data_IF_149919031621
#
_entry.id   IF_149919031621
#
_cell.length_a   1.000
_cell.length_b   1.000
_cell.length_c   1.000
_cell.angle_alpha   90.00
_cell.angle_beta   90.00
_cell.angle_gamma   90.00
#
_symmetry.space_group_name_H-M   'P 1'
#
loop_
_entity.id
_entity.type
_entity.pdbx_description
1 polymer ?
#
# COMPACT_ATOMS: atom_id res chain seq x y z
N UNK A 1 -30.23 -11.60 5.83
CA UNK A 1 -29.99 -12.06 4.17
C UNK A 1 -29.78 -10.77 3.44
N UNK A 2 -28.52 -10.25 3.23
CA UNK A 2 -28.37 -9.37 2.42
C UNK A 2 -28.34 -8.85 0.81
N UNK A 3 -29.04 -7.65 0.41
CA UNK A 3 -28.98 -7.78 -1.04
C UNK A 3 -27.45 -7.51 -1.66
N UNK A 4 -27.89 -7.98 -3.35
CA UNK A 4 -26.57 -7.90 -3.55
C UNK A 4 -26.07 -6.02 -4.16
N UNK A 5 -24.88 -5.85 -4.30
CA UNK A 5 -24.89 -4.29 -4.37
C UNK A 5 -24.80 -4.09 -6.24
N UNK A 6 -25.33 -3.72 -6.68
CA UNK A 6 -25.50 -3.10 -7.93
C UNK A 6 -23.79 -2.21 -7.82
N UNK A 7 -23.21 -3.76 -9.00
CA UNK A 7 -22.31 -2.51 -9.99
C UNK A 7 -22.84 -1.62 -10.39
N UNK A 8 -22.24 -0.26 -10.08
CA UNK A 8 -23.18 0.86 -11.21
C UNK A 8 -21.67 0.64 -12.47
N UNK A 9 -22.59 -0.38 -13.32
CA UNK A 9 -21.78 0.07 -14.66
C UNK A 9 -22.87 0.96 -15.44
N UNK A 10 -21.45 2.02 -15.57
CA UNK A 10 -21.83 3.32 -16.43
C UNK A 10 -21.65 2.47 -17.67
N UNK A 11 -23.22 3.11 -18.34
CA UNK A 11 -23.50 2.22 -19.86
C UNK A 11 -22.62 2.74 -20.79
N UNK A 12 -21.43 1.76 -20.82
CA UNK A 12 -20.33 2.21 -22.39
C UNK A 12 -21.62 2.34 -23.63
N UNK A 13 -21.75 3.48 -24.44
CA UNK A 13 -22.89 2.98 -25.47
C UNK A 13 -22.19 2.23 -26.39
N UNK A 14 -21.29 1.45 -26.51
CA UNK A 14 -20.40 0.64 -26.93
C UNK A 14 -21.48 -0.86 -27.56
N UNK A 15 -21.79 -1.50 -26.49
CA UNK A 15 -22.74 -2.72 -27.30
C UNK A 15 -23.88 -2.28 -28.14
N UNK A 16 -24.40 -1.57 -27.45
CA UNK A 16 -25.43 -0.43 -27.91
C UNK A 16 -25.47 -0.21 -29.61
N UNK A 17 -24.27 0.14 -30.04
CA UNK A 17 -23.78 0.64 -30.86
C UNK A 17 -23.67 -0.01 -31.82
N UNK A 18 -22.80 -1.36 -31.80
CA UNK A 18 -22.56 -2.80 -32.53
C UNK A 18 -23.96 -3.32 -32.76
N UNK A 19 -24.32 -3.59 -31.89
CA UNK A 19 -26.06 -4.25 -32.29
C UNK A 19 -26.61 -3.36 -33.60
N UNK A 20 -26.67 -1.89 -33.31
CA UNK A 20 -27.65 -1.01 -34.24
C UNK A 20 -26.97 -1.29 -35.05
N UNK A 21 -25.65 -1.36 -35.87
CA UNK A 21 -24.57 -1.33 -36.78
C UNK A 21 -25.32 -2.38 -37.36
N UNK A 22 -25.08 -3.61 -36.80
CA UNK A 22 -25.39 -4.98 -37.15
C UNK A 22 -26.64 -4.98 -37.82
N UNK A 23 -27.71 -4.30 -37.02
CA UNK A 23 -29.41 -4.43 -37.55
C UNK A 23 -29.15 -3.59 -38.77
N UNK A 24 -28.70 -3.01 -39.18
CA UNK A 24 -28.59 -1.49 -40.42
C UNK A 24 -27.75 -2.14 -41.21
N UNK A 25 -26.89 -3.00 -41.00
CA UNK A 25 -25.80 -3.87 -42.41
C UNK A 25 -27.10 -5.23 -42.99
N UNK A 26 -27.76 -5.73 -42.04
CA UNK A 26 -28.85 -7.12 -42.11
C UNK A 26 -29.55 -6.18 -42.81
N UNK A 27 -30.02 -5.35 -42.55
CA UNK A 27 -31.58 -4.64 -43.32
C UNK A 27 -31.03 -3.79 -44.84
N UNK A 28 -30.04 -3.28 -44.92
CA UNK A 28 -29.12 -2.70 -46.10
C UNK A 28 -28.45 -3.85 -47.16
N UNK A 29 -28.40 -5.05 -46.94
CA UNK A 29 -27.50 -6.19 -47.26
C UNK A 29 -26.47 -6.00 -49.02
N UNK A 30 -25.76 -5.25 -48.17
CA UNK A 30 -24.93 -4.12 -49.66
C UNK A 30 -23.84 -5.41 -49.28
N UNK A 31 -23.32 -5.37 -50.85
CA UNK A 31 -22.59 -6.24 -51.00
C UNK A 31 -21.23 -6.18 -50.00
N UNK A 32 -20.63 -8.05 -50.42
CA UNK A 32 -19.96 -8.29 -49.18
C UNK A 32 -18.62 -7.44 -48.77
N UNK A 33 -18.08 -6.72 -49.84
CA UNK A 33 -16.77 -6.19 -49.84
C UNK A 33 -17.13 -4.47 -49.13
N UNK A 34 -18.46 -3.88 -49.34
CA UNK A 34 -18.80 -2.79 -48.51
C UNK A 34 -18.75 -3.19 -47.38
N UNK A 35 -19.66 -4.76 -46.85
CA UNK A 35 -19.63 -4.63 -45.32
C UNK A 35 -18.55 -5.21 -44.65
N UNK A 36 -17.06 -5.68 -45.36
CA UNK A 36 -16.23 -5.87 -44.95
C UNK A 36 -15.41 -4.81 -44.64
N UNK A 37 -15.36 -3.59 -45.78
CA UNK A 37 -14.76 -2.45 -45.14
C UNK A 37 -15.41 -1.27 -43.74
N UNK A 38 -16.50 -1.61 -44.20
CA UNK A 38 -16.80 -0.75 -42.94
C UNK A 38 -16.93 -1.86 -41.14
N UNK A 39 -16.20 -3.12 -41.16
CA UNK A 39 -16.10 -3.80 -39.87
C UNK A 39 -15.04 -3.73 -39.91
N UNK A 40 -13.93 -3.59 -41.01
CA UNK A 40 -12.35 -2.83 -40.49
C UNK A 40 -12.17 -1.80 -39.97
N UNK A 41 -13.13 -0.70 -40.84
CA UNK A 41 -12.95 0.48 -40.56
C UNK A 41 -13.62 1.19 -38.72
N UNK A 42 -14.37 0.39 -38.65
CA UNK A 42 -14.93 0.44 -36.96
C UNK A 42 -14.01 -0.09 -36.43
N UNK A 43 -13.43 -1.27 -36.75
CA UNK A 43 -12.56 -2.34 -36.08
C UNK A 43 -11.05 -0.90 -35.50
N UNK A 44 -10.39 -0.73 -36.89
CA UNK A 44 -9.37 0.60 -36.69
C UNK A 44 -9.30 1.52 -35.85
N UNK A 45 -11.23 2.16 -35.90
CA UNK A 45 -11.81 3.45 -35.26
C UNK A 45 -11.50 3.41 -33.71
N UNK A 46 -11.95 2.00 -33.74
CA UNK A 46 -11.76 1.46 -32.31
C UNK A 46 -10.09 1.37 -31.26
N UNK A 47 -9.81 1.02 -31.99
CA UNK A 47 -8.78 0.39 -31.78
C UNK A 47 -7.91 1.36 -31.95
N UNK A 48 -7.95 2.85 -32.81
CA UNK A 48 -7.65 4.48 -32.37
C UNK A 48 -7.84 4.86 -31.12
N UNK A 49 -9.02 5.02 -30.57
CA UNK A 49 -10.37 4.98 -29.53
C UNK A 49 -9.39 4.42 -28.32
N UNK A 50 -8.70 3.24 -28.42
CA UNK A 50 -8.71 2.66 -27.31
C UNK A 50 -7.12 2.55 -26.97
N UNK A 51 -6.81 2.64 -28.19
CA UNK A 51 -4.95 3.37 -28.53
C UNK A 51 -4.90 4.73 -28.76
N UNK A 52 -5.90 5.62 -28.15
CA UNK A 52 -5.32 6.75 -27.80
C UNK A 52 -3.92 6.89 -26.77
N UNK A 53 -3.00 7.05 -27.05
CA UNK A 53 -1.97 7.15 -26.00
C UNK A 53 -2.21 8.09 -24.90
N UNK A 54 -2.35 7.15 -23.77
CA UNK A 54 -2.88 8.27 -22.03
C UNK A 54 -1.97 9.81 -22.40
N UNK A 55 -2.51 11.23 -22.74
CA UNK A 55 -1.47 12.10 -22.87
C UNK A 55 -1.21 12.29 -21.67
N UNK A 56 0.52 12.15 -21.55
CA UNK A 56 0.85 12.22 -20.53
C UNK A 56 0.53 13.67 -20.14
N UNK A 57 -0.14 13.37 -18.78
CA UNK A 57 -0.66 14.64 -18.16
C UNK A 57 0.93 15.38 -18.09
N UNK A 58 1.48 16.26 -18.21
CA UNK A 58 2.28 17.14 -18.15
C UNK A 58 2.11 17.29 -16.97
N UNK A 59 2.54 17.19 -15.96
CA UNK A 59 2.08 17.87 -14.16
C UNK A 59 3.15 18.65 -14.38
N UNK A 60 2.30 19.85 -14.16
CA UNK A 60 3.52 21.27 -13.54
C UNK A 60 4.32 21.10 -11.62
N UNK A 61 5.42 21.48 -12.23
CA UNK A 61 6.55 20.87 -11.44
C UNK A 61 6.18 21.94 -9.94
N UNK A 62 5.56 20.64 -9.33
CA UNK A 62 5.43 21.63 -8.10
C UNK A 62 6.71 21.63 -7.14
N UNK A 63 7.43 22.74 -7.14
CA UNK A 63 8.61 22.71 -6.21
C UNK A 63 8.42 22.11 -4.80
N UNK A 64 8.07 21.14 -4.48
CA UNK A 64 8.76 20.01 -2.97
C UNK A 64 8.88 18.72 -3.58
N UNK A 65 10.14 18.54 -2.63
CA UNK A 65 11.12 16.84 -2.76
C UNK A 65 10.03 15.91 -2.69
N UNK A 66 8.96 15.71 -3.65
CA UNK A 66 8.15 14.47 -3.47
C UNK A 66 9.29 13.36 -3.85
N UNK A 67 8.65 12.64 -3.00
CA UNK A 67 9.74 10.85 -3.16
C UNK A 67 8.32 10.28 -4.31
N UNK A 68 9.34 9.81 -5.00
CA UNK A 68 8.41 9.02 -6.00
C UNK A 68 8.10 7.54 -5.52
N UNK A 69 7.19 7.13 -6.00
CA UNK A 69 6.88 5.54 -5.56
C UNK A 69 7.21 4.91 -7.04
N UNK A 70 7.45 4.30 -7.23
CA UNK A 70 7.91 2.99 -8.88
C UNK A 70 7.24 1.78 -8.24
N UNK A 71 6.11 0.77 -9.49
CA UNK A 71 5.98 -0.21 -9.35
C UNK A 71 5.87 -1.05 -10.32
N UNK A 72 6.10 -2.29 -10.08
CA UNK A 72 5.92 -2.96 -11.36
C UNK A 72 5.24 -4.62 -10.66
N UNK A 73 3.76 -4.63 -11.07
CA UNK A 73 2.79 -6.15 -10.87
C UNK A 73 2.39 -6.31 -12.27
N UNK A 74 2.33 -7.75 -11.99
CA UNK A 74 1.59 -8.83 -12.84
C UNK A 74 0.11 -8.71 -12.45
N UNK A 75 -0.05 -9.61 -11.15
CA UNK A 75 -0.91 -9.79 -10.75
C UNK A 75 -1.57 -8.51 -9.54
N UNK A 76 -1.62 -7.58 -9.52
CA UNK A 76 -1.59 -6.59 -8.18
C UNK A 76 -1.36 -6.19 -7.53
N UNK A 77 -0.48 -7.00 -6.56
CA UNK A 77 0.43 -7.03 -5.62
C UNK A 77 1.15 -6.13 -5.14
N UNK A 78 2.24 -5.89 -6.14
CA UNK A 78 3.08 -4.63 -5.81
C UNK A 78 2.45 -3.72 -6.15
N UNK A 79 1.79 -3.60 -6.99
CA UNK A 79 0.89 -2.42 -6.68
C UNK A 79 -0.13 -2.01 -6.10
N UNK A 80 -0.62 -2.73 -4.94
CA UNK A 80 -1.32 -2.54 -4.08
C UNK A 80 -0.33 -1.99 -2.67
N UNK A 81 0.86 -3.40 -2.52
CA UNK A 81 2.28 -2.29 -1.68
C UNK A 81 2.38 -1.11 -1.57
N UNK A 82 2.83 -0.78 -3.49
CA UNK A 82 3.09 0.58 -3.13
C UNK A 82 1.96 2.06 -3.11
N UNK A 83 0.64 1.93 -3.23
CA UNK A 83 -0.03 2.39 -2.50
C UNK A 83 -0.39 2.20 -1.48
N UNK A 84 -0.18 1.64 -0.75
CA UNK A 84 0.09 1.15 1.16
C UNK A 84 1.49 1.50 1.51
N UNK A 85 2.50 1.87 0.78
CA UNK A 85 3.43 2.85 1.08
C UNK A 85 2.97 3.94 0.63
N UNK A 86 2.50 4.24 0.06
CA UNK A 86 2.49 6.05 -0.32
C UNK A 86 1.35 6.99 0.72
N UNK A 87 0.06 5.21 0.98
CA UNK A 87 -0.72 5.72 2.32
C UNK A 87 -0.01 5.97 3.74
N UNK A 88 0.70 5.40 4.09
CA UNK A 88 1.74 5.49 4.95
C UNK A 88 2.89 6.55 5.16
N UNK A 89 3.44 6.65 3.99
CA UNK A 89 4.24 7.91 3.67
C UNK A 89 2.96 9.27 4.23
N UNK A 90 2.37 9.55 3.76
CA UNK A 90 1.07 10.47 3.48
C UNK A 90 0.49 10.83 5.11
N UNK A 91 0.70 9.80 5.88
CA UNK A 91 0.12 9.65 7.49
C UNK A 91 1.23 10.19 8.00
N UNK A 92 2.35 10.03 7.52
CA UNK A 92 3.56 10.92 8.40
C UNK A 92 3.47 12.27 7.80
N UNK A 93 3.03 12.60 7.16
CA UNK A 93 3.04 14.22 6.14
C UNK A 93 4.39 13.97 5.22
N UNK A 94 4.85 13.26 4.44
CA UNK A 94 5.17 12.48 3.50
C UNK A 94 4.85 12.80 2.21
N UNK A 95 5.05 14.14 1.43
CA UNK A 95 4.14 13.95 -0.13
C UNK A 95 4.84 12.90 -0.58
N UNK A 96 4.31 11.98 -1.68
CA UNK A 96 4.36 11.07 -2.56
C UNK A 96 3.80 10.82 -3.13
N UNK A 97 4.54 10.20 -4.75
CA UNK A 97 4.04 9.94 -6.11
C UNK A 97 3.52 8.37 -6.88
N UNK A 98 3.12 7.87 -6.77
CA UNK A 98 2.85 6.62 -6.90
C UNK A 98 2.75 6.77 -9.08
N UNK A 99 3.83 5.65 -9.26
CA UNK A 99 3.50 5.56 -11.06
C UNK A 99 4.05 4.17 -11.31
N UNK A 100 3.64 3.81 -12.62
CA UNK A 100 4.30 2.12 -12.95
C UNK A 100 5.36 2.78 -13.24
N UNK A 101 6.41 1.80 -13.05
CA UNK A 101 7.97 1.62 -13.84
C UNK A 101 8.15 2.08 -15.55
N UNK A 102 7.16 1.71 -16.54
CA UNK A 102 7.19 1.64 -17.59
C UNK A 102 6.83 3.51 -18.00
N UNK A 103 6.08 4.31 -16.67
CA UNK A 103 5.76 5.44 -16.73
C UNK A 103 7.12 6.30 -16.77
N UNK A 104 8.21 6.04 -16.06
CA UNK A 104 9.32 6.48 -15.82
C UNK A 104 10.53 6.00 -17.02
N UNK A 105 11.59 7.26 -17.14
CA UNK A 105 12.75 7.34 -18.28
C UNK A 105 13.93 7.47 -17.78
N UNK A 106 14.94 7.06 -18.07
CA UNK A 106 16.19 6.89 -17.17
C UNK A 106 16.65 8.17 -16.83
N UNK A 107 16.24 9.49 -17.67
CA UNK A 107 16.10 10.52 -17.35
C UNK A 107 15.55 11.31 -15.98
N UNK A 108 14.35 10.73 -15.46
CA UNK A 108 13.49 11.14 -14.26
C UNK A 108 14.41 10.40 -13.76
N UNK A 109 15.37 9.33 -13.34
CA UNK A 109 16.00 8.71 -12.57
C UNK A 109 17.50 9.28 -12.19
N UNK A 110 17.74 10.20 -12.89
CA UNK A 110 18.34 11.42 -12.76
C UNK A 110 18.01 12.29 -11.81
N UNK A 111 16.79 12.84 -12.62
CA UNK A 111 16.62 13.77 -11.74
C UNK A 111 15.40 14.06 -10.64
N UNK A 112 15.70 12.95 -9.78
CA UNK A 112 14.97 12.33 -9.05
C UNK A 112 15.66 11.90 -7.98
N UNK A 113 15.64 12.66 -6.54
CA UNK A 113 16.41 12.51 -5.43
C UNK A 113 16.18 11.10 -4.47
N UNK A 114 14.94 10.86 -4.55
CA UNK A 114 14.19 9.81 -3.68
C UNK A 114 13.09 8.69 -4.50
N UNK A 115 13.86 7.37 -4.24
CA UNK A 115 12.60 6.90 -5.40
C UNK A 115 12.90 5.53 -4.83
N UNK A 116 11.38 5.25 -4.58
CA UNK A 116 11.17 3.61 -3.82
C UNK A 116 10.51 2.80 -4.79
N UNK A 117 11.39 1.48 -5.33
CA UNK A 117 10.66 0.91 -6.15
C UNK A 117 10.21 -0.57 -5.23
N UNK A 118 8.62 -0.80 -5.98
CA UNK A 118 8.09 -1.73 -5.60
C UNK A 118 7.70 -2.64 -6.84
N UNK A 119 8.58 -3.84 -6.81
CA UNK A 119 8.71 -4.83 -8.40
C UNK A 119 7.95 -6.28 -7.70
N UNK A 120 7.66 -6.75 -8.73
CA UNK A 120 7.30 -8.50 -8.75
C UNK A 120 8.16 -8.78 -9.67
N UNK A 121 8.16 -10.55 -9.93
CA UNK A 121 8.95 -10.68 -10.75
C UNK A 121 7.91 -11.50 -11.68
N UNK A 122 8.10 -11.68 -12.54
CA UNK A 122 7.52 -13.09 -13.62
C UNK A 122 7.91 -13.88 -14.15
N UNK A 123 7.23 -15.08 -14.64
CA UNK A 123 7.60 -16.21 -15.23
C UNK A 123 8.93 -16.29 -14.65
N UNK A 124 10.14 -16.49 -15.66
CA UNK A 124 11.42 -17.17 -15.23
C UNK A 124 12.34 -15.69 -14.53
N UNK A 125 11.94 -15.30 -14.07
CA UNK A 125 12.85 -14.31 -13.83
C UNK A 125 12.61 -12.86 -14.00
N UNK A 126 11.77 -12.81 -15.11
CA UNK A 126 11.32 -11.70 -15.82
C UNK A 126 10.84 -10.21 -15.52
N UNK A 127 10.68 -8.91 -16.19
CA UNK A 127 10.11 -7.75 -15.42
C UNK A 127 8.10 -7.86 -16.10
N UNK A 128 7.92 -7.59 -15.08
CA UNK A 128 6.23 -7.77 -15.46
C UNK A 128 6.09 -6.89 -16.77
N UNK A 129 4.69 -6.79 -17.51
CA UNK A 129 4.40 -6.06 -18.83
C UNK A 129 4.91 -4.27 -18.47
N UNK A 130 4.03 -4.13 -16.97
CA UNK A 130 4.88 -2.51 -16.84
C UNK A 130 5.66 -2.00 -16.77
N UNK A 131 6.67 -2.70 -16.75
CA UNK A 131 8.05 -2.72 -16.22
C UNK A 131 9.09 -3.20 -17.37
N UNK A 132 9.05 -3.95 -18.71
CA UNK A 132 9.66 -4.83 -19.81
C UNK A 132 9.57 -3.66 -20.23
N UNK A 133 9.46 -2.25 -20.88
CA UNK A 133 9.89 -0.76 -21.42
C UNK A 133 10.69 -0.46 -21.11
N UNK A 134 10.88 -0.38 -19.77
CA UNK A 134 11.43 0.77 -18.64
C UNK A 134 13.30 -0.39 -18.17
N UNK A 135 12.96 -1.42 -18.53
CA UNK A 135 14.13 -2.83 -18.32
C UNK A 135 14.84 -2.32 -19.33
N UNK A 136 14.26 -2.23 -20.70
CA UNK A 136 14.88 -2.47 -21.96
C UNK A 136 15.92 -1.00 -22.42
N UNK A 137 15.15 0.53 -21.61
CA UNK A 137 16.01 1.73 -21.43
C UNK A 137 16.79 2.00 -20.50
N UNK A 138 16.65 0.86 -19.41
CA UNK A 138 17.32 1.32 -18.38
C UNK A 138 18.55 0.96 -18.65
N UNK A 139 18.98 -0.64 -19.26
CA UNK A 139 19.87 -1.31 -20.01
C UNK A 139 20.23 -0.19 -21.49
N UNK A 140 19.64 0.15 -22.00
CA UNK A 140 20.35 0.46 -23.37
C UNK A 140 21.29 2.07 -22.62
N UNK A 141 20.35 2.42 -21.69
CA UNK A 141 21.34 3.83 -20.97
C UNK A 141 22.16 3.72 -20.83
N UNK A 142 23.08 4.76 -20.20
CA UNK A 142 24.47 5.21 -19.75
C UNK A 142 24.36 6.10 -18.78
N UNK A 143 23.08 6.19 -18.21
CA UNK A 143 23.04 7.76 -17.20
C UNK A 143 23.81 7.09 -15.76
N UNK A 144 24.57 8.67 -15.17
CA UNK A 144 25.11 8.99 -14.08
C UNK A 144 23.51 8.80 -13.35
N UNK A 145 23.23 7.76 -11.83
CA UNK A 145 22.56 7.77 -11.00
C UNK A 145 23.42 8.24 -9.69
N UNK A 146 24.41 8.77 -9.76
CA UNK A 146 25.38 9.19 -8.47
C UNK A 146 24.34 9.65 -7.83
N UNK A 147 23.41 10.83 -8.02
CA UNK A 147 22.64 11.88 -7.42
C UNK A 147 21.12 11.12 -7.05
N UNK A 148 21.08 9.59 -6.85
CA UNK A 148 19.61 8.94 -7.17
C UNK A 148 19.74 8.13 -5.61
N UNK A 149 19.56 8.44 -4.95
CA UNK A 149 18.72 7.63 -3.29
C UNK A 149 17.68 6.69 -3.41
N UNK A 150 17.83 5.58 -2.98
CA UNK A 150 16.71 4.57 -3.82
C UNK A 150 16.47 3.23 -2.89
N UNK A 151 15.36 2.86 -2.59
CA UNK A 151 15.36 1.53 -2.14
C UNK A 151 14.25 0.26 -2.87
N UNK A 152 14.42 -0.84 -2.58
CA UNK A 152 13.65 -1.80 -3.54
C UNK A 152 12.97 -2.69 -2.68
N UNK A 153 11.99 -2.86 -2.76
CA UNK A 153 11.17 -4.33 -2.32
C UNK A 153 10.79 -4.83 -3.79
N UNK A 154 11.55 -5.93 -3.69
CA UNK A 154 11.43 -6.70 -4.31
C UNK A 154 10.27 -8.51 -4.17
N UNK A 155 9.69 -8.67 -4.67
CA UNK A 155 8.46 -9.11 -4.48
C UNK A 155 9.18 -10.82 -5.75
N UNK A 156 8.75 -11.83 -4.70
CA UNK A 156 8.77 -12.98 -5.93
C UNK A 156 8.55 -14.14 -4.85
N UNK A 157 9.06 -15.49 -5.31
CA UNK A 157 8.68 -17.05 -4.80
C UNK A 157 9.65 -17.91 -4.64
N UNK A 158 10.03 -18.13 -3.67
CA UNK A 158 11.74 -18.75 -3.63
C UNK A 158 11.71 -19.80 -4.48
N UNK A 159 10.13 -20.68 -4.56
CA UNK A 159 9.81 -22.18 -4.73
C UNK A 159 10.55 -21.73 -6.62
N UNK A 160 10.61 -20.91 -7.25
CA UNK A 160 11.02 -20.81 -8.60
C UNK A 160 12.98 -20.23 -8.66
N UNK A 161 13.26 -20.93 -9.41
CA UNK A 161 15.00 -20.69 -9.41
C UNK A 161 15.25 -19.41 -9.79
N UNK A 162 14.50 -18.96 -10.35
CA UNK A 162 14.89 -16.72 -10.12
C UNK A 162 13.50 -16.21 -9.48
N UNK A 163 14.09 -16.57 -7.84
CA UNK A 163 13.35 -15.76 -6.80
C UNK A 163 13.70 -14.17 -6.51
N UNK A 164 12.71 -13.61 -6.89
CA UNK A 164 13.27 -12.16 -6.91
C UNK A 164 13.96 -11.68 -8.01
N UNK A 165 14.11 -12.39 -9.56
CA UNK A 165 14.75 -12.41 -10.51
C UNK A 165 15.18 -10.81 -10.74
N UNK A 166 13.50 -10.27 -11.62
CA UNK A 166 13.66 -8.95 -11.69
C UNK A 166 14.12 -7.52 -10.80
N UNK A 167 13.86 -7.38 -9.58
CA UNK A 167 14.13 -6.94 -8.57
C UNK A 167 15.72 -6.93 -8.09
N UNK A 168 16.26 -8.31 -8.09
CA UNK A 168 17.61 -8.31 -7.97
C UNK A 168 18.32 -8.01 -9.36
N UNK A 169 17.84 -7.98 -10.46
CA UNK A 169 18.75 -7.20 -11.36
C UNK A 169 18.52 -5.50 -11.64
N UNK A 170 17.44 -5.42 -11.15
CA UNK A 170 17.20 -3.98 -11.10
C UNK A 170 18.09 -3.22 -10.06
N UNK A 171 18.01 -3.32 -8.75
CA UNK A 171 19.03 -3.40 -7.66
C UNK A 171 20.24 -3.21 -8.55
N UNK A 172 20.78 -4.32 -8.78
CA UNK A 172 21.84 -4.41 -9.47
C UNK A 172 22.28 -3.06 -10.00
N UNK A 173 21.95 -3.39 -11.26
CA UNK A 173 21.90 -2.15 -12.52
C UNK A 173 22.00 -0.75 -11.78
N UNK A 174 21.04 0.08 -11.13
CA UNK A 174 21.29 0.56 -10.11
C UNK A 174 22.57 1.19 -9.30
N UNK A 175 22.63 0.22 -8.66
CA UNK A 175 24.19 0.21 -8.26
C UNK A 175 25.47 0.44 -9.06
N UNK A 176 25.23 -0.22 -10.34
CA UNK A 176 26.38 -0.02 -10.95
C UNK A 176 26.27 1.19 -11.36
N UNK A 177 25.55 2.14 -11.62
CA UNK A 177 25.58 3.42 -12.38
C UNK A 177 25.24 4.14 -11.33
N UNK A 178 26.14 3.97 -9.83
CA UNK A 178 25.80 5.23 -9.05
C UNK A 178 24.68 4.98 -8.02
N UNK A 179 23.84 4.78 -8.42
CA UNK A 179 22.79 4.93 -7.26
C UNK A 179 22.68 3.96 -5.90
N UNK A 180 22.73 5.55 -4.81
CA UNK A 180 23.19 5.06 -3.78
C UNK A 180 21.86 4.20 -2.88
N UNK A 181 22.07 3.04 -2.66
CA UNK A 181 20.65 2.21 -1.09
C UNK A 181 20.96 2.83 -0.30
N UNK A 182 19.33 3.66 -0.12
CA UNK A 182 18.72 3.73 0.91
C UNK A 182 18.69 3.14 2.72
N UNK A 183 18.71 1.53 1.84
CA UNK A 183 18.47 0.55 2.58
C UNK A 183 18.55 -0.90 1.75
N UNK A 184 19.03 -1.39 2.55
CA UNK A 184 18.93 -2.72 1.17
C UNK A 184 18.09 -3.28 1.03
N UNK A 185 18.01 -3.84 -0.01
CA UNK A 185 16.85 -4.96 -1.42
C UNK A 185 16.39 -5.27 -0.12
N UNK A 186 14.93 -5.72 -0.47
CA UNK A 186 14.28 -6.46 0.94
C UNK A 186 13.29 -7.20 -0.48
N UNK A 187 13.54 -8.83 0.00
CA UNK A 187 13.66 -9.92 -0.83
C UNK A 187 12.64 -10.45 -0.46
N UNK A 188 10.51 -10.00 -0.78
CA UNK A 188 9.68 -11.23 -0.21
C UNK A 188 9.50 -12.09 -0.46
N UNK A 189 9.30 -13.16 0.17
CA UNK A 189 8.84 -14.35 -0.07
C UNK A 189 7.64 -14.65 -0.24
N UNK A 190 6.56 -14.68 -1.07
CA UNK A 190 5.08 -14.84 -1.21
C UNK A 190 4.56 -13.93 -0.32
N UNK A 191 4.76 -12.53 -0.24
CA UNK A 191 4.21 -12.06 1.24
C UNK A 191 4.48 -11.96 2.30
N UNK A 192 5.42 -12.83 2.46
CA UNK A 192 6.34 -12.74 3.72
C UNK A 192 5.84 -11.55 4.56
N UNK A 193 5.14 -11.70 5.79
CA UNK A 193 4.43 -10.42 7.34
C UNK A 193 5.68 -9.98 7.82
N UNK A 194 6.85 -10.90 7.94
CA UNK A 194 7.95 -10.02 8.42
C UNK A 194 8.98 -9.29 7.41
N UNK A 195 9.66 -10.18 6.07
CA UNK A 195 9.65 -8.95 5.40
C UNK A 195 9.05 -7.78 5.09
N UNK A 196 7.68 -7.90 4.86
CA UNK A 196 6.74 -6.64 4.63
C UNK A 196 6.88 -5.68 5.76
N UNK A 197 7.11 -6.28 7.33
CA UNK A 197 7.45 -5.29 8.64
C UNK A 197 8.17 -4.33 8.44
N UNK A 198 9.67 -5.11 8.18
CA UNK A 198 10.69 -4.86 8.00
C UNK A 198 10.48 -3.12 7.05
N UNK A 199 9.80 -3.50 5.47
CA UNK A 199 9.20 -2.64 4.57
C UNK A 199 8.63 -1.33 4.95
N UNK A 200 7.39 -1.71 5.75
CA UNK A 200 6.90 -0.95 6.95
C UNK A 200 8.25 0.43 7.60
N UNK A 201 8.97 -0.39 8.66
CA UNK A 201 9.85 0.26 9.64
C UNK A 201 10.61 1.13 8.53
N UNK A 202 11.22 0.61 7.44
CA UNK A 202 12.32 1.30 6.61
C UNK A 202 11.14 2.81 5.91
N UNK A 203 9.91 2.32 5.64
CA UNK A 203 9.04 3.93 5.16
C UNK A 203 8.89 4.49 6.52
N UNK A 204 8.62 4.65 8.03
CA UNK A 204 8.54 5.04 8.92
C UNK A 204 9.94 5.98 9.16
N UNK A 205 11.12 5.19 8.60
CA UNK A 205 12.56 6.23 9.41
C UNK A 205 13.02 7.18 7.87
N UNK A 206 11.90 6.57 6.77
CA UNK A 206 12.12 7.77 5.87
C UNK A 206 11.32 9.17 6.16
N UNK A 207 9.98 9.06 6.33
CA UNK A 207 9.27 10.21 7.15
C UNK A 207 9.53 11.08 8.90
N UNK A 208 10.79 10.51 9.48
CA UNK A 208 10.54 10.37 11.03
C UNK A 208 9.82 9.97 11.97
N UNK A 209 9.13 9.28 11.41
CA UNK A 209 8.16 8.93 12.70
C UNK A 209 7.81 7.58 12.71
N UNK A 210 7.69 6.40 13.69
CA UNK A 210 7.42 5.46 14.04
C UNK A 210 6.54 4.61 14.12
N UNK A 211 5.35 5.61 14.39
CA UNK A 211 4.31 5.48 15.05
C UNK A 211 3.12 5.11 13.66
N UNK A 212 3.22 4.12 13.43
CA UNK A 212 2.43 3.30 12.35
C UNK A 212 1.67 2.11 12.17
N UNK A 213 0.08 1.66 11.84
CA UNK A 213 -0.57 0.64 11.87
C UNK A 213 -0.02 -0.47 10.83
N UNK A 214 0.52 -1.95 11.27
CA UNK A 214 1.11 -2.41 10.48
C UNK A 214 0.08 -2.63 9.71
N UNK A 215 0.11 -3.11 8.52
CA UNK A 215 -0.14 -3.51 6.99
C UNK A 215 -1.17 -4.84 7.10
N UNK A 216 -0.36 -5.67 8.02
CA UNK A 216 -0.99 -7.46 8.25
C UNK A 216 -1.35 -7.39 9.73
N UNK A 217 -2.71 -7.01 10.08
CA UNK A 217 -2.79 -7.39 12.03
C UNK A 217 -2.30 -9.22 12.54
N UNK A 218 -1.22 -8.63 13.25
CA UNK A 218 -0.64 -10.01 14.08
C UNK A 218 -1.93 -10.19 14.39
N UNK A 219 -1.99 -11.48 14.80
CA UNK A 219 -3.59 -12.15 15.74
C UNK A 219 -3.17 -11.59 16.77
N UNK A 220 -3.65 -11.02 17.96
CA UNK A 220 -3.26 -10.25 19.12
C UNK A 220 -3.78 -11.42 19.44
N UNK A 221 -3.25 -12.09 21.03
CA UNK A 221 -4.13 -12.73 22.06
C UNK A 221 -4.31 -11.79 23.01
N UNK A 222 -5.53 -11.94 23.94
CA UNK A 222 -6.67 -10.88 24.71
C UNK A 222 -5.19 -11.21 26.31
N UNK A 223 -4.71 -10.58 26.86
CA UNK A 223 -3.95 -10.32 27.63
C UNK A 223 -4.79 -9.05 28.82
N UNK A 224 -4.60 -9.23 30.41
CA UNK A 224 -4.97 -9.11 31.36
C UNK A 224 -3.74 -7.66 31.60
N UNK A 225 -4.40 -6.83 32.54
CA UNK A 225 -2.94 -5.60 32.78
C UNK A 225 -3.04 -6.13 34.65
N UNK A 226 -2.36 -7.36 34.67
CA UNK A 226 -2.31 -7.73 36.19
C UNK A 226 -1.45 -6.71 37.06
N UNK A 227 -0.72 -6.08 36.94
CA UNK A 227 -0.15 -4.79 37.72
C UNK A 227 0.47 -3.80 37.18
N UNK A 228 0.88 -2.30 37.57
CA UNK A 228 1.26 -1.30 37.35
C UNK A 228 1.94 -0.15 38.60
N UNK A 229 3.13 -0.31 37.77
CA UNK A 229 3.71 0.48 39.52
C UNK A 229 4.65 1.77 38.97
N UNK A 230 4.84 2.60 39.13
CA UNK A 230 5.91 3.71 38.58
C UNK A 230 7.23 3.33 39.44
N UNK A 231 8.07 3.29 38.30
CA UNK A 231 9.65 2.67 38.92
C UNK A 231 10.68 4.43 39.63
N UNK A 232 10.18 5.37 38.84
CA UNK A 232 10.70 7.02 39.61
C UNK A 232 9.87 7.72 39.67
N UNK A 233 9.29 6.99 40.61
CA UNK A 233 8.46 8.50 41.35
C UNK A 233 8.67 9.73 41.96
N UNK A 234 8.34 10.67 41.57
CA UNK A 234 9.20 12.14 41.91
C UNK A 234 9.97 12.46 40.93
N UNK A 235 10.33 11.68 39.77
CA UNK A 235 11.33 12.27 38.30
C UNK A 235 10.85 13.03 38.21
N UNK A 236 11.59 14.31 37.63
CA UNK A 236 11.17 15.39 36.18
C UNK A 236 11.50 14.85 35.11
N UNK A 237 11.77 13.94 34.91
CA UNK A 237 11.61 13.08 33.39
C UNK A 237 10.58 12.31 33.29
N UNK A 238 10.16 11.62 32.32
CA UNK A 238 8.68 10.98 31.91
C UNK A 238 8.28 9.37 32.96
N UNK A 239 7.34 9.45 33.29
CA UNK A 239 7.31 8.09 34.37
C UNK A 239 7.19 6.88 33.41
N UNK A 240 8.03 6.42 34.40
CA UNK A 240 9.23 4.99 34.07
C UNK A 240 8.01 3.91 34.66
N UNK A 241 7.22 3.07 34.03
CA UNK A 241 6.12 1.91 34.63
C UNK A 241 6.54 0.60 34.63
N UNK A 242 6.93 -0.41 35.49
CA UNK A 242 6.67 -1.41 35.41
C UNK A 242 5.71 -2.13 35.34
N UNK A 243 4.91 -2.86 34.12
CA UNK A 243 3.95 -3.57 33.61
C UNK A 243 4.15 -4.74 33.83
N UNK A 244 2.96 -5.62 34.67
CA UNK A 244 2.81 -7.12 34.37
C UNK A 244 1.81 -7.21 33.82
N UNK A 245 1.84 -8.46 32.90
CA UNK A 245 0.65 -8.93 31.50
C UNK A 245 0.65 -10.20 31.94
N UNK A 246 -1.00 -10.59 31.99
CA UNK A 246 -1.53 -11.96 31.87
C UNK A 246 -2.15 -12.68 30.80
N UNK A 247 -1.83 -13.57 30.21
CA UNK A 247 -2.15 -13.58 29.34
C UNK A 247 -3.59 -14.67 30.05
N UNK A 248 -5.13 -14.48 29.22
CA UNK A 248 -6.42 -14.78 29.61
C UNK A 248 -5.89 -16.17 28.82
N UNK A 249 -5.72 -16.61 27.41
CA UNK A 249 -6.45 -17.96 26.44
C UNK A 249 -4.93 -18.74 27.66
N UNK A 250 -4.10 -19.55 26.40
CA UNK A 250 -3.45 -20.55 26.78
C UNK A 250 -1.70 -20.16 27.08
N UNK A 251 -0.82 -20.34 27.90
CA UNK A 251 0.74 -19.62 27.83
C UNK A 251 1.02 -19.46 27.09
N UNK A 252 1.51 -18.13 26.74
CA UNK A 252 2.35 -17.56 25.43
C UNK A 252 3.79 -18.74 26.11
N UNK A 253 4.18 -19.18 24.45
CA UNK A 253 5.88 -19.75 24.63
C UNK A 253 6.88 -18.59 24.15
N UNK A 254 7.39 -18.19 25.11
CA UNK A 254 8.69 -16.65 25.01
C UNK A 254 9.92 -17.18 25.46
N UNK A 255 11.06 -16.03 24.89
CA UNK A 255 12.24 -16.37 25.07
C UNK A 255 12.61 -15.67 25.87
N UNK A 256 13.76 -15.00 26.20
CA UNK A 256 14.07 -13.80 26.73
C UNK A 256 15.42 -13.37 25.51
N UNK A 257 15.07 -11.86 24.35
CA UNK A 257 15.36 -11.95 23.48
C UNK A 257 14.23 -11.85 22.10
N UNK A 258 12.75 -12.25 22.59
CA UNK A 258 12.31 -12.18 22.15
C UNK A 258 11.30 -10.36 21.75
N UNK A 259 10.26 -10.17 20.88
CA UNK A 259 10.05 -9.04 20.82
C UNK A 259 8.69 -9.36 21.71
N UNK A 260 7.91 -8.26 22.34
CA UNK A 260 6.54 -8.22 22.57
C UNK A 260 5.49 -7.30 21.81
N UNK A 261 4.92 -7.78 21.46
CA UNK A 261 4.19 -6.63 20.25
C UNK A 261 2.38 -6.15 21.23
N UNK A 262 2.43 -5.09 21.45
CA UNK A 262 1.72 -4.89 22.18
C UNK A 262 0.22 -4.00 21.37
N UNK A 263 -0.45 -3.95 20.94
CA UNK A 263 -1.55 -3.83 20.14
C UNK A 263 -2.82 -2.76 21.16
N UNK A 264 -2.25 -1.57 21.51
CA UNK A 264 -3.11 -0.44 22.55
C UNK A 264 -4.48 -0.19 21.83
N UNK A 265 -5.30 0.06 23.15
CA UNK A 265 -6.48 0.24 23.25
C UNK A 265 -7.22 1.57 23.40
N UNK A 266 -7.81 2.56 23.00
CA UNK A 266 -8.27 3.62 24.00
C UNK A 266 -9.28 3.06 25.27
N UNK A 267 -9.40 3.47 26.32
CA UNK A 267 -10.49 3.43 27.49
C UNK A 267 -11.87 3.46 27.02
N UNK A 268 -12.58 2.33 27.20
CA UNK A 268 -14.06 2.16 26.27
C UNK A 268 -14.80 3.32 27.05
N UNK A 269 -14.85 3.44 28.22
CA UNK A 269 -15.67 4.74 28.63
C UNK A 269 -15.55 6.10 28.00
N UNK A 270 -14.85 6.63 27.92
CA UNK A 270 -14.48 7.93 27.37
C UNK A 270 -14.38 8.10 25.84
N UNK A 271 -14.70 6.46 24.46
CA UNK A 271 -15.15 6.14 23.31
C UNK A 271 -16.62 6.21 23.20
N UNK A 272 -17.78 5.67 24.39
CA UNK A 272 -18.31 5.51 24.18
C UNK A 272 -19.63 6.79 24.26
N UNK A 273 -18.55 7.57 25.34
CA UNK A 273 -19.44 9.03 25.65
C UNK A 273 -18.81 9.91 24.35
N UNK A 274 -18.30 9.71 23.35
CA UNK A 274 -17.51 10.65 22.50
C UNK A 274 -18.43 9.94 21.43
N UNK A 275 -18.80 8.91 21.03
CA UNK A 275 -19.76 8.19 19.91
C UNK A 275 -21.06 8.47 20.35
N UNK A 276 -21.22 8.73 21.72
CA UNK A 276 -22.93 9.38 22.16
C UNK A 276 -22.99 10.72 21.43
N UNK A 277 -21.82 11.63 21.74
CA UNK A 277 -21.92 13.39 21.31
C UNK A 277 -21.88 13.02 19.94
N UNK A 278 -21.10 12.38 18.84
CA UNK A 278 -21.46 12.13 17.78
C UNK A 278 -22.72 11.99 17.51
N UNK A 279 -23.72 11.26 18.12
CA UNK A 279 -25.26 10.97 17.56
C UNK A 279 -25.11 9.29 16.96
N UNK A 280 -23.65 8.60 17.62
CA UNK A 280 -23.82 7.04 16.87
C UNK A 280 -24.19 6.48 18.28
N UNK A 281 -24.71 5.19 17.82
CA UNK A 281 -25.08 3.82 18.53
C UNK A 281 -23.58 3.18 19.05
N UNK A 282 -23.17 3.47 20.30
CA UNK A 282 -21.62 2.32 20.27
C UNK A 282 -22.21 1.04 20.74
N UNK A 283 -23.39 0.56 20.38
CA UNK A 283 -23.74 -1.05 20.32
C UNK A 283 -23.77 -1.13 18.67
N UNK A 284 -23.77 -0.49 17.71
CA UNK A 284 -24.07 -0.90 16.56
C UNK A 284 -23.12 -1.53 15.77
N UNK A 285 -23.77 -2.68 15.36
CA UNK A 285 -22.53 -3.84 14.68
C UNK A 285 -22.19 -3.58 13.24
N UNK A 286 -20.82 -3.74 13.19
CA UNK A 286 -20.29 -3.54 12.24
C UNK A 286 -19.42 -4.61 11.10
N UNK A 287 -19.65 -5.77 10.72
CA UNK A 287 -18.96 -7.24 10.26
C UNK A 287 -18.83 -7.81 11.08
N UNK A 288 -19.31 -8.24 12.58
CA UNK A 288 -19.60 -8.38 13.30
C UNK A 288 -19.14 -7.84 14.43
N UNK A 289 -18.45 -6.98 14.86
CA UNK A 289 -18.12 -6.26 15.83
C UNK A 289 -18.74 -4.96 16.54
N UNK A 290 -18.62 -4.18 17.73
CA UNK A 290 -19.28 -3.22 17.80
C UNK A 290 -18.87 -1.68 17.08
N UNK A 291 -19.23 -0.92 16.88
CA UNK A 291 -18.80 0.52 16.69
C UNK A 291 -18.05 1.25 17.64
N UNK A 292 -18.31 0.72 18.74
CA UNK A 292 -17.13 0.98 20.02
C UNK A 292 -16.14 -0.07 19.53
N UNK A 293 -16.02 -1.18 19.80
CA UNK A 293 -14.89 -1.76 19.93
C UNK A 293 -13.74 -1.90 18.58
N UNK A 294 -14.74 -0.88 17.61
CA UNK A 294 -13.97 -0.83 16.52
C UNK A 294 -12.86 0.34 16.52
N UNK A 295 -13.24 1.18 17.07
CA UNK A 295 -13.43 2.91 17.18
C UNK A 295 -12.17 2.62 18.24
N UNK A 296 -12.57 1.41 19.38
CA UNK A 296 -11.46 1.91 20.56
C UNK A 296 -9.68 1.27 20.14
N UNK A 297 -9.65 1.15 18.60
CA UNK A 297 -8.48 0.13 18.07
C UNK A 297 -7.70 1.36 17.12
N UNK A 298 -8.54 2.62 17.19
CA UNK A 298 -8.37 3.60 16.09
C UNK A 298 -7.86 4.75 16.32
N UNK A 299 -6.94 5.50 15.87
CA UNK A 299 -6.87 7.11 16.40
C UNK A 299 -7.62 7.95 16.09
N UNK A 300 -8.06 8.45 17.07
CA UNK A 300 -9.35 8.87 17.72
C UNK A 300 -8.69 11.12 17.18
N UNK A 301 -8.64 11.21 16.24
CA UNK A 301 -8.67 13.47 16.29
C UNK A 301 -9.41 13.73 17.12
N UNK A 302 -8.98 15.08 17.12
CA UNK A 302 -10.13 15.93 18.19
C UNK A 302 -11.61 15.81 17.73
N UNK A 303 -12.69 15.96 18.63
CA UNK A 303 -13.77 15.67 18.59
C UNK A 303 -14.47 16.33 17.05
N UNK A 304 -13.94 17.60 17.23
CA UNK A 304 -14.73 18.87 15.98
C UNK A 304 -14.30 18.51 14.73
N UNK A 305 -13.22 17.74 14.32
CA UNK A 305 -12.79 16.94 13.35
C UNK A 305 -13.37 15.65 13.33
N UNK A 306 -14.42 15.10 14.04
CA UNK A 306 -15.33 14.01 14.06
C UNK A 306 -16.71 13.82 13.53
N UNK A 307 -17.11 15.19 14.12
CA UNK A 307 -18.01 15.65 13.68
C UNK A 307 -18.85 15.47 12.24
N UNK A 308 -17.72 15.99 11.42
CA UNK A 308 -17.85 15.86 9.50
C UNK A 308 -18.38 14.64 8.93
N UNK A 309 -17.45 13.60 10.08
CA UNK A 309 -17.45 11.95 9.24
C UNK A 309 -18.69 11.59 9.69
N UNK A 310 -18.63 10.55 8.33
CA UNK A 310 -20.19 9.66 8.29
C UNK A 310 -19.12 8.12 9.21
N UNK A 311 -20.18 6.98 9.28
CA UNK A 311 -19.64 5.92 9.49
C UNK A 311 -18.64 5.53 9.02
N UNK A 312 -18.51 5.14 7.54
CA UNK A 312 -17.54 4.56 6.92
C UNK A 312 -16.18 5.49 7.12
N UNK A 313 -16.23 6.83 6.72
CA UNK A 313 -14.94 7.34 7.33
C UNK A 313 -14.35 7.49 8.79
N UNK A 314 -15.60 6.94 9.47
CA UNK A 314 -14.85 6.64 11.35
C UNK A 314 -14.16 5.57 11.10
N UNK A 315 -14.95 4.68 10.35
CA UNK A 315 -14.30 2.86 10.44
C UNK A 315 -12.69 3.27 9.54
N UNK A 316 -12.59 4.23 8.23
CA UNK A 316 -11.54 4.36 7.41
C UNK A 316 -10.15 4.90 8.45
N UNK A 317 -10.60 5.24 9.71
CA UNK A 317 -9.40 5.96 10.69
C UNK A 317 -8.25 5.26 10.71
N UNK A 318 -7.07 5.60 10.62
CA UNK A 318 -5.91 5.09 11.29
C UNK A 318 -6.43 4.17 12.34
N UNK A 319 -5.37 2.71 12.10
CA UNK A 319 -5.20 2.01 13.95
C UNK A 319 -4.58 2.65 14.53
N UNK A 320 -4.78 2.15 15.79
CA UNK A 320 -3.28 2.59 16.86
C UNK A 320 -2.27 2.17 16.72
N UNK A 321 -0.96 2.79 16.56
CA UNK A 321 0.41 1.68 16.16
C UNK A 321 0.78 0.89 17.48
N UNK A 322 1.16 -0.44 17.06
CA UNK A 322 1.68 -1.24 17.90
C UNK A 322 2.82 -0.69 18.72
N UNK A 323 3.22 -0.73 20.17
CA UNK A 323 4.22 -0.97 20.62
C UNK A 323 4.96 -2.40 20.76
N UNK A 324 6.29 -1.86 20.50
CA UNK A 324 7.48 -3.20 20.46
C UNK A 324 8.10 -2.91 21.60
N UNK A 325 8.20 -4.04 22.62
CA UNK A 325 9.32 -4.37 23.38
C UNK A 325 10.14 -5.66 23.82
N UNK A 326 11.49 -4.82 23.49
CA UNK A 326 12.18 -6.32 24.15
C UNK A 326 11.92 -7.26 25.36
N UNK A 327 11.75 -8.17 25.17
CA UNK A 327 11.05 -9.28 26.23
C UNK A 327 13.16 -9.63 26.84
N UNK A 328 13.60 -8.68 28.08
CA UNK A 328 14.64 -8.65 28.50
C UNK A 328 13.91 -10.27 30.00
N UNK A 329 15.57 -11.08 30.00
CA UNK A 329 15.12 -11.97 31.55
C UNK A 329 15.47 -10.72 32.58
N UNK A 330 14.42 -10.65 33.46
CA UNK A 330 14.53 -9.80 34.26
C UNK A 330 15.11 -10.91 35.44
N UNK A 331 16.50 -10.86 36.06
CA UNK A 331 16.93 -12.09 37.12
C UNK A 331 16.37 -12.39 38.15
#
# INVERSE_FOLDING_TARGET
MPTPLATHLRPYPFPLACVLLAAALLHWQPPREVSAAVVVLGYLALCLLVWRPGRAKSVEATKSSDLLIAFASQGGQARELAERSARQLADAGVSSTTRTLNELDPATLTDARRLLFVVSTYGEGEAPDNAARFERRLLASHADLSGLQYTVLALGDSQYSHYCGFGRRLDDTLRSRGGEPLFDRLDVDRLDAGTLRHWQQQLGQLSGHNDFSDWQPVPYGNWRLAGRSVLNPGSSGAPVCHIRLEPLDEAAHWRAGDIAEIGPRHPRGPIEELLRRLGHDPQQRIAGESLLDILCTRRVPAEEALRELDIDALLALPQLAHREYSIASVP
#
